data_IF_691792793204
#
_entry.id   IF_691792793204
#
_cell.length_a   1.000
_cell.length_b   1.000
_cell.length_c   1.000
_cell.angle_alpha   90.00
_cell.angle_beta   90.00
_cell.angle_gamma   90.00
#
_symmetry.space_group_name_H-M   'P 1'
#
loop_
_entity.id
_entity.type
_entity.pdbx_description
1 polymer ?
#
# COMPACT_ATOMS: atom_id res chain seq x y z
N UNK A 1 14.38 -4.02 -12.60
CA UNK A 1 12.85 -3.73 -13.04
C UNK A 1 12.15 -3.13 -12.10
N UNK A 2 11.14 -2.64 -13.60
CA UNK A 2 10.80 -1.68 -12.80
C UNK A 2 9.30 -2.31 -11.57
N UNK A 3 9.14 -3.81 -11.39
CA UNK A 3 8.48 -4.69 -10.76
C UNK A 3 9.04 -4.40 -9.38
N UNK A 4 10.65 -4.60 -9.01
CA UNK A 4 11.24 -4.69 -8.07
C UNK A 4 11.22 -3.57 -7.30
N UNK A 5 11.06 -2.21 -7.58
CA UNK A 5 10.82 -1.13 -7.01
C UNK A 5 9.64 -0.92 -5.98
N UNK A 6 8.77 -0.95 -6.59
CA UNK A 6 7.64 -1.89 -5.48
C UNK A 6 7.94 -2.53 -4.70
N UNK A 7 8.11 -3.46 -4.82
CA UNK A 7 8.46 -4.69 -3.84
C UNK A 7 8.83 -4.24 -3.06
N UNK A 8 10.19 -3.76 -3.77
CA UNK A 8 11.30 -3.29 -2.41
C UNK A 8 10.75 -2.26 -1.44
N UNK A 9 10.09 -1.14 -2.00
CA UNK A 9 9.55 -0.21 -1.23
C UNK A 9 8.47 -0.58 -0.36
N UNK A 10 8.01 -1.15 -0.55
CA UNK A 10 6.42 -1.78 0.30
C UNK A 10 7.20 -3.04 1.66
N UNK A 11 8.31 -3.56 1.66
CA UNK A 11 8.60 -4.20 2.20
C UNK A 11 9.63 -3.32 2.96
N UNK A 12 10.65 -2.38 2.36
CA UNK A 12 11.16 -1.51 3.52
C UNK A 12 10.47 -0.39 4.41
N UNK A 13 9.54 -0.69 3.90
CA UNK A 13 8.22 0.72 4.38
C UNK A 13 7.55 -0.39 5.54
N UNK A 14 7.67 -1.51 5.41
CA UNK A 14 7.23 -3.02 6.67
C UNK A 14 7.93 -2.77 7.43
N UNK A 15 8.93 -3.23 7.21
CA UNK A 15 10.25 -3.22 8.19
C UNK A 15 10.50 -1.74 9.04
N UNK A 16 9.99 -0.21 8.39
CA UNK A 16 10.28 0.39 9.08
C UNK A 16 8.86 0.75 10.09
N UNK A 17 7.68 0.44 9.29
CA UNK A 17 5.90 0.33 10.53
C UNK A 17 6.80 -0.84 11.64
N UNK A 18 7.39 -2.41 11.22
CA UNK A 18 7.45 -2.74 12.39
C UNK A 18 8.31 -1.90 13.83
N UNK A 19 9.43 -1.50 13.41
CA UNK A 19 10.33 -0.66 14.20
C UNK A 19 9.32 0.63 14.78
N UNK A 20 8.52 1.30 14.23
CA UNK A 20 7.01 2.37 14.61
C UNK A 20 6.48 1.65 15.68
N UNK A 21 5.89 0.61 15.08
CA UNK A 21 4.74 -0.26 16.20
C UNK A 21 5.57 -0.25 17.65
N UNK A 22 6.67 -1.17 17.51
CA UNK A 22 7.75 -1.25 18.66
C UNK A 22 7.82 0.09 19.50
N UNK A 23 8.44 1.30 19.04
CA UNK A 23 8.35 2.28 19.54
C UNK A 23 7.11 2.81 20.35
N UNK A 24 5.74 2.72 19.26
CA UNK A 24 4.55 2.89 20.00
C UNK A 24 3.80 1.99 21.52
N UNK A 25 4.15 1.10 21.18
CA UNK A 25 4.10 -0.19 22.24
C UNK A 25 4.91 0.12 23.88
N UNK A 26 6.35 0.45 23.31
CA UNK A 26 7.08 0.90 24.29
C UNK A 26 7.22 1.98 25.32
N UNK A 27 7.14 3.45 24.07
CA UNK A 27 7.20 4.45 24.93
C UNK A 27 5.83 5.16 24.49
N UNK A 28 4.87 4.88 23.84
CA UNK A 28 3.39 5.65 23.91
C UNK A 28 3.27 4.74 24.80
N UNK A 29 2.88 3.63 24.93
CA UNK A 29 2.00 2.41 25.51
C UNK A 29 0.29 2.48 24.88
N UNK A 30 1.22 2.52 23.38
CA UNK A 30 -0.56 2.41 22.70
C UNK A 30 -0.37 1.03 21.62
N UNK A 31 -1.84 0.40 22.13
CA UNK A 31 -1.78 -0.98 21.91
C UNK A 31 -2.73 -1.32 20.79
N UNK A 32 -3.67 -0.40 20.56
CA UNK A 32 -4.90 -0.65 19.81
C UNK A 32 -4.35 -0.20 18.25
N UNK A 33 -4.18 0.71 18.03
CA UNK A 33 -3.73 1.47 16.72
C UNK A 33 -2.61 0.80 16.11
N UNK A 34 -1.74 0.46 17.16
CA UNK A 34 -0.18 -0.29 16.98
C UNK A 34 -0.52 -1.51 16.10
N UNK A 35 -1.64 -2.60 16.57
CA UNK A 35 -2.00 -3.41 15.76
C UNK A 35 -2.63 -3.11 14.32
N UNK A 36 -3.48 -2.42 14.65
CA UNK A 36 -3.89 -2.34 13.19
C UNK A 36 -3.07 -1.47 11.78
N UNK A 37 -1.90 -0.06 12.55
CA UNK A 37 -0.81 -0.29 11.42
C UNK A 37 0.11 -1.60 11.06
N UNK A 38 0.29 -2.00 12.17
CA UNK A 38 0.83 -3.17 11.60
C UNK A 38 0.62 -4.16 10.50
N UNK A 39 -0.75 -4.39 10.64
CA UNK A 39 -1.77 -5.08 10.20
C UNK A 39 -1.62 -4.69 8.59
N UNK A 40 -2.59 -3.81 8.45
CA UNK A 40 -2.01 -2.90 7.32
C UNK A 40 -1.15 -2.53 6.48
N UNK A 41 0.22 -1.85 6.96
CA UNK A 41 1.45 -1.53 6.20
C UNK A 41 1.98 -2.80 5.84
N UNK A 42 1.72 -4.00 6.74
CA UNK A 42 2.64 -5.40 6.47
C UNK A 42 2.16 -6.05 5.19
N UNK A 43 0.10 -5.67 5.20
CA UNK A 43 -0.06 -6.19 4.08
C UNK A 43 -0.36 -5.89 2.85
N UNK A 44 0.48 -4.33 2.82
CA UNK A 44 0.71 -3.81 1.38
C UNK A 44 1.61 -4.80 0.83
N UNK A 45 2.76 -4.88 1.33
CA UNK A 45 4.12 -5.37 0.61
C UNK A 45 3.47 -6.52 0.28
N UNK A 46 2.95 -7.67 0.85
CA UNK A 46 2.39 -9.13 0.99
C UNK A 46 1.36 -9.27 -0.06
N UNK A 47 1.09 -8.04 -0.39
CA UNK A 47 -0.09 -8.17 -1.44
C UNK A 47 0.53 -7.89 -2.87
N UNK A 48 1.76 -6.98 -2.86
CA UNK A 48 2.51 -6.76 -3.88
C UNK A 48 3.75 -8.15 -4.45
N UNK A 49 3.40 -8.78 -3.35
CA UNK A 49 4.43 -9.80 -3.43
C UNK A 49 3.41 -10.85 -3.96
N UNK A 50 2.20 -11.10 -3.56
CA UNK A 50 1.34 -12.21 -4.04
C UNK A 50 1.01 -11.97 -5.37
N UNK A 51 1.12 -10.40 -6.05
CA UNK A 51 0.81 -10.21 -7.23
C UNK A 51 2.08 -10.86 -8.53
N UNK A 52 2.93 -10.95 -7.98
CA UNK A 52 3.87 -11.75 -8.80
C UNK A 52 3.64 -13.18 -9.13
N UNK A 53 2.99 -13.85 -8.10
CA UNK A 53 2.49 -14.91 -8.27
C UNK A 53 0.84 -15.39 -8.70
N UNK A 54 0.36 -14.55 -9.22
CA UNK A 54 -0.92 -14.39 -9.72
C UNK A 54 -1.16 -15.55 -10.53
N UNK A 55 -2.53 -16.01 -10.80
CA UNK A 55 -2.45 -17.09 -12.08
C UNK A 55 -3.11 -16.36 -12.88
N UNK A 56 -3.79 -15.16 -13.09
CA UNK A 56 -4.19 -14.50 -14.41
C UNK A 56 -4.04 -12.81 -13.96
N UNK A 57 -4.62 -11.94 -14.93
CA UNK A 57 -4.05 -10.36 -15.40
C UNK A 57 -5.08 -10.01 -14.30
N UNK A 58 -6.10 -10.89 -14.22
CA UNK A 58 -7.39 -10.10 -13.24
C UNK A 58 -7.00 -10.30 -11.54
N UNK A 59 -6.35 -11.76 -11.58
CA UNK A 59 -5.76 -11.74 -10.20
C UNK A 59 -4.60 -10.92 -9.67
N UNK A 60 -4.15 -10.44 -10.81
CA UNK A 60 -2.70 -9.95 -10.46
C UNK A 60 -3.21 -8.42 -10.00
N UNK A 61 -4.27 -7.72 -11.42
CA UNK A 61 -5.40 -6.65 -10.87
C UNK A 61 -5.48 -6.36 -9.55
N UNK A 62 -6.35 -7.48 -8.99
CA UNK A 62 -7.09 -7.28 -7.65
C UNK A 62 -5.72 -7.80 -6.60
N UNK A 63 -4.71 -8.31 -6.72
CA UNK A 63 -3.89 -8.14 -5.78
C UNK A 63 -3.40 -6.81 -5.45
N UNK A 64 -3.21 -6.03 -6.76
CA UNK A 64 -2.58 -4.55 -6.27
C UNK A 64 -3.64 -3.70 -5.55
N UNK A 65 -4.95 -3.77 -6.33
CA UNK A 65 -5.78 -3.20 -5.65
C UNK A 65 -6.33 -3.53 -4.48
N UNK A 66 -5.70 -4.61 -3.61
CA UNK A 66 -6.10 -4.56 -2.17
C UNK A 66 -4.56 -4.16 -1.37
N UNK A 67 -3.57 -4.48 -2.24
CA UNK A 67 -2.59 -3.51 -1.91
C UNK A 67 -2.83 -2.00 -1.41
N UNK A 68 -3.20 -1.43 -2.34
CA UNK A 68 -3.54 0.23 -2.76
C UNK A 68 -4.73 0.02 -1.38
N UNK A 69 -6.06 -0.66 -1.42
CA UNK A 69 -6.89 -0.39 -0.30
C UNK A 69 -5.62 -0.46 1.28
N UNK A 70 -4.73 -1.32 1.35
CA UNK A 70 -4.66 -1.39 2.69
C UNK A 70 -3.35 -0.34 2.84
N UNK A 71 -3.03 0.17 1.90
CA UNK A 71 -2.16 1.59 2.03
C UNK A 71 -2.97 2.91 2.28
N UNK A 72 -4.14 3.09 1.57
CA UNK A 72 -4.84 4.17 2.13
C UNK A 72 -5.21 3.99 3.41
N UNK A 73 -5.54 2.64 3.95
CA UNK A 73 -5.93 2.25 5.46
C UNK A 73 -4.94 2.64 6.51
N UNK A 74 -3.50 2.58 6.15
CA UNK A 74 -2.16 2.55 6.59
C UNK A 74 -2.34 4.41 6.78
N UNK A 75 -2.70 4.98 6.00
CA UNK A 75 -2.41 6.28 5.67
C UNK A 75 -3.40 7.10 6.99
N UNK A 76 -4.76 6.41 6.90
CA UNK A 76 -5.87 6.85 7.69
C UNK A 76 -5.12 6.54 9.21
N UNK A 77 -4.36 5.41 9.21
CA UNK A 77 -3.99 5.25 11.18
C UNK A 77 -2.94 6.45 11.47
N UNK A 78 -2.10 6.71 10.44
CA UNK A 78 -1.19 7.66 10.97
C UNK A 78 -2.05 8.88 11.18
N UNK A 79 -2.46 9.72 10.20
CA UNK A 79 -3.35 10.68 10.20
C UNK A 79 -3.88 10.58 11.73
N UNK A 80 -4.95 9.62 12.53
CA UNK A 80 -5.22 9.56 13.38
C UNK A 80 -4.10 9.70 14.38
N UNK A 81 -3.23 8.93 14.31
CA UNK A 81 -2.49 9.12 15.26
C UNK A 81 -1.62 10.73 15.87
N UNK A 82 -1.09 11.39 14.46
CA UNK A 82 -0.16 13.18 14.45
C UNK A 82 -1.83 13.97 15.34
N UNK A 83 -2.30 13.90 14.28
CA UNK A 83 -3.63 14.40 14.94
C UNK A 83 -4.50 14.49 16.52
N UNK A 84 -4.30 13.32 17.34
CA UNK A 84 -4.35 12.85 18.39
C UNK A 84 -3.07 13.24 19.10
N UNK A 85 -2.32 13.47 18.64
CA UNK A 85 -0.92 13.99 19.61
C UNK A 85 -0.37 12.30 19.73
N UNK A 86 -0.31 11.28 19.66
CA UNK A 86 0.02 10.27 19.96
C UNK A 86 1.47 10.74 19.23
N UNK A 87 2.38 10.90 18.15
CA UNK A 87 3.15 11.27 17.60
C UNK A 87 3.25 13.01 17.31
N UNK A 88 4.33 12.80 16.49
CA UNK A 88 5.18 14.63 16.70
C UNK A 88 4.56 14.33 14.64
N UNK A 89 4.56 15.78 14.65
CA UNK A 89 4.42 16.36 13.06
C UNK A 89 6.01 15.71 12.45
N UNK A 90 6.64 15.65 12.79
CA UNK A 90 8.69 15.10 12.23
C UNK A 90 7.82 13.36 12.32
N UNK A 91 7.33 12.80 12.89
CA UNK A 91 7.47 11.61 13.03
C UNK A 91 6.31 10.77 11.77
N UNK A 92 5.18 11.35 11.95
CA UNK A 92 4.32 11.63 10.99
C UNK A 92 5.16 11.49 9.53
N UNK A 93 5.67 12.59 9.27
CA UNK A 93 6.11 13.20 7.86
C UNK A 93 7.12 12.18 7.79
N UNK A 94 7.83 11.82 8.20
CA UNK A 94 8.90 10.69 7.72
C UNK A 94 8.13 9.53 7.19
N UNK A 95 6.93 8.72 8.14
CA UNK A 95 6.74 7.48 7.31
C UNK A 95 5.80 7.75 6.12
N UNK A 96 4.91 9.22 6.42
CA UNK A 96 3.71 9.22 5.39
C UNK A 96 4.48 9.15 3.89
N UNK A 97 5.76 10.28 4.27
CA UNK A 97 6.78 10.32 2.93
C UNK A 97 6.60 9.65 1.92
N UNK A 98 7.31 8.33 2.37
CA UNK A 98 7.21 7.06 1.78
C UNK A 98 5.86 5.95 1.67
N UNK A 99 5.09 6.24 2.57
CA UNK A 99 3.78 5.69 1.87
C UNK A 99 2.97 6.24 1.16
N UNK A 100 3.23 7.70 1.03
CA UNK A 100 2.77 8.64 -0.07
C UNK A 100 3.10 8.50 -1.56
N UNK A 101 4.09 7.78 -1.77
CA UNK A 101 5.14 7.33 -2.74
C UNK A 101 4.49 5.74 -3.64
N UNK A 102 4.29 5.05 -2.45
CA UNK A 102 3.90 3.70 -2.37
C UNK A 102 2.68 3.91 -2.88
N UNK A 103 1.28 4.64 -2.31
CA UNK A 103 0.45 5.16 -3.37
C UNK A 103 0.09 5.62 -4.33
N UNK A 104 1.09 6.58 -4.55
CA UNK A 104 1.20 7.09 -6.11
C UNK A 104 1.51 6.26 -6.72
N UNK A 105 2.43 5.07 -6.33
CA UNK A 105 3.24 3.94 -7.57
C UNK A 105 2.01 2.73 -7.87
N UNK A 106 1.36 2.43 -6.65
CA UNK A 106 0.21 1.83 -6.51
C UNK A 106 -1.28 2.56 -7.90
N UNK A 107 -1.35 3.24 -7.42
CA UNK A 107 -2.22 4.22 -7.90
C UNK A 107 -2.23 4.38 -9.08
N UNK A 108 -1.15 4.55 -9.91
CA UNK A 108 -0.31 4.59 -11.29
C UNK A 108 -1.01 3.16 -11.91
N UNK A 109 -0.29 1.82 -11.36
CA UNK A 109 -0.40 0.60 -11.63
C UNK A 109 -1.54 -0.02 -11.91
N UNK A 110 -2.35 0.55 -10.95
CA UNK A 110 -4.26 0.19 -11.02
C UNK A 110 -4.70 0.45 -12.24
N UNK A 111 -4.27 1.87 -12.42
CA UNK A 111 -5.34 2.71 -13.48
C UNK A 111 -4.55 2.39 -14.56
N UNK A 112 -3.36 1.66 -15.11
CA UNK A 112 -2.68 1.71 -16.13
C UNK A 112 -3.94 0.06 -16.72
N UNK A 113 -3.75 -0.66 -15.61
CA UNK A 113 -4.17 -1.89 -15.68
C UNK A 113 -5.79 -1.78 -16.25
N UNK A 114 -6.63 -0.85 -15.35
CA UNK A 114 -8.17 -1.38 -16.00
C UNK A 114 -7.97 -0.01 -17.11
N UNK A 115 -6.83 0.61 -17.49
CA UNK A 115 -7.15 1.42 -18.48
C UNK A 115 -6.78 0.30 -19.84
N UNK A 116 -5.59 -0.42 -19.75
CA UNK A 116 -5.09 -1.59 -20.73
C UNK A 116 -6.70 -2.16 -20.79
N UNK A 117 -7.17 -2.90 -20.07
CA UNK A 117 -8.16 -3.97 -19.62
C UNK A 117 -9.79 -3.11 -20.64
N UNK A 118 -10.20 -1.84 -20.56
CA UNK A 118 -10.67 -1.46 -21.69
C UNK A 118 -10.61 -0.75 -22.47
N UNK A 119 -9.25 -0.94 -22.98
CA UNK A 119 -8.70 -0.64 -24.62
C UNK A 119 -8.63 -2.00 -24.63
N UNK A 120 -8.63 -3.06 -24.33
CA UNK A 120 -8.63 -4.42 -25.23
C UNK A 120 -10.29 -4.72 -25.51
N UNK A 121 -11.03 -4.57 -24.38
CA UNK A 121 -12.58 -4.79 -24.66
C UNK A 121 -12.98 -3.59 -26.04
N UNK A 122 -12.53 -2.63 -25.70
CA UNK A 122 -12.60 -1.62 -26.57
C UNK A 122 -12.44 -2.08 -28.37
N UNK A 123 -11.18 -2.44 -28.10
CA UNK A 123 -10.62 -3.38 -29.51
C UNK A 123 -11.88 -4.43 -30.19
N UNK A 124 -12.18 -5.90 -28.95
CA UNK A 124 -12.76 -6.40 -29.39
C UNK A 124 -14.17 -6.28 -29.80
N UNK A 125 -14.76 -5.52 -28.74
CA UNK A 125 -16.05 -4.59 -29.85
C UNK A 125 -16.21 -4.03 -31.47
N UNK A 126 -15.09 -3.63 -31.59
CA UNK A 126 -14.56 -2.90 -32.96
C UNK A 126 -14.74 -4.17 -33.70
N UNK A 127 -13.94 -5.31 -33.56
CA UNK A 127 -14.16 -6.49 -34.40
C UNK A 127 -14.87 -6.81 -34.38
N UNK A 128 -15.98 -7.14 -33.97
CA UNK A 128 -17.23 -7.64 -33.84
C UNK A 128 -18.49 -7.14 -34.71
N UNK A 129 -18.09 -5.66 -35.34
CA UNK A 129 -19.00 -4.84 -35.85
C UNK A 129 -18.85 -5.39 -37.58
#
# INVERSE_FOLDING_TARGET
MKSGALRDKTKHFAVRTIRFVAYLCDEKREFVMSKQILRSATSIGANVRESWNAQSRSDFQHKLSIALKEADETAYWLELLVESEIIDRKQFESLYSDLDEIIAMLTASVKTMKETKLSTLNSQLSIQK
#
